data_IF_027758755487
#
_entry.id   IF_027758755487
#
_cell.length_a   1.000
_cell.length_b   1.000
_cell.length_c   1.000
_cell.angle_alpha   90.00
_cell.angle_beta   90.00
_cell.angle_gamma   90.00
#
_symmetry.space_group_name_H-M   'P 1'
#
loop_
_entity.id
_entity.type
_entity.pdbx_description
1 polymer ?
#
# COMPACT_ATOMS: atom_id res chain seq x y z
N UNK A 1 5.31 21.00 -24.33
CA UNK A 1 4.64 19.08 -23.84
C UNK A 1 4.91 19.69 -22.08
N UNK A 2 4.00 19.10 -20.82
CA UNK A 2 3.52 19.37 -20.20
C UNK A 2 4.38 18.20 -19.40
N UNK A 3 5.42 18.04 -18.96
CA UNK A 3 5.30 16.79 -18.06
C UNK A 3 4.17 16.54 -17.22
N UNK A 4 3.14 15.65 -17.26
CA UNK A 4 1.83 15.42 -16.02
C UNK A 4 3.25 14.21 -14.72
N UNK A 5 3.52 15.04 -13.57
CA UNK A 5 3.83 14.87 -12.79
C UNK A 5 2.96 14.38 -12.35
N UNK A 6 3.04 13.06 -12.11
CA UNK A 6 1.92 12.45 -11.64
C UNK A 6 1.67 12.65 -9.73
N UNK A 7 0.80 13.11 -8.87
CA UNK A 7 1.08 13.85 -8.07
C UNK A 7 0.03 12.37 -7.22
N UNK A 8 0.41 12.49 -5.37
CA UNK A 8 -0.69 11.07 -5.14
C UNK A 8 -1.73 12.05 -4.49
N UNK A 9 -2.54 11.85 -5.40
CA UNK A 9 -4.33 12.75 -4.24
C UNK A 9 -4.69 12.44 -2.87
N UNK A 10 -3.67 12.27 -1.79
CA UNK A 10 -3.94 11.97 -0.53
C UNK A 10 -2.68 13.43 0.06
N UNK A 11 -1.55 13.22 -0.14
CA UNK A 11 -0.40 14.76 0.24
C UNK A 11 0.21 15.33 -1.14
N UNK A 12 -0.51 15.24 -1.82
CA UNK A 12 -0.23 15.80 -3.29
C UNK A 12 1.39 16.18 -3.79
N UNK A 13 1.98 15.37 -3.29
CA UNK A 13 3.63 14.98 -3.52
C UNK A 13 3.79 14.29 -4.46
N UNK A 14 4.70 14.21 -5.54
CA UNK A 14 4.91 13.73 -6.88
C UNK A 14 5.14 12.49 -6.24
N UNK A 15 4.87 11.57 -7.30
CA UNK A 15 5.17 10.05 -7.29
C UNK A 15 6.25 9.66 -8.72
N UNK A 16 7.50 9.33 -8.12
CA UNK A 16 8.51 8.73 -8.59
C UNK A 16 8.80 7.39 -9.22
N UNK A 17 7.71 6.57 -8.16
CA UNK A 17 8.24 4.89 -8.70
C UNK A 17 6.76 4.71 -8.27
N UNK A 18 5.63 5.14 -8.64
CA UNK A 18 4.52 4.81 -8.29
C UNK A 18 3.92 3.40 -8.74
N UNK A 19 3.27 2.22 -7.68
CA UNK A 19 3.11 0.84 -7.49
C UNK A 19 1.61 1.09 -7.35
N UNK A 20 0.47 0.30 -8.16
CA UNK A 20 -0.68 0.26 -7.86
C UNK A 20 -0.92 -0.56 -6.69
N UNK A 21 -2.62 0.08 -5.70
CA UNK A 21 -2.78 -0.75 -4.60
C UNK A 21 -2.82 -2.13 -4.44
N UNK A 22 -2.91 -2.82 -5.91
CA UNK A 22 -3.22 -4.21 -6.19
C UNK A 22 -1.67 -4.80 -5.80
N UNK A 23 -0.53 -4.50 -6.68
CA UNK A 23 0.76 -4.90 -6.34
C UNK A 23 1.33 -4.64 -4.77
N UNK A 24 1.01 -3.30 -4.42
CA UNK A 24 0.84 -3.33 -3.07
C UNK A 24 1.08 -4.64 -2.23
N UNK A 25 -0.43 -4.44 -2.15
CA UNK A 25 -1.53 -5.54 -0.95
C UNK A 25 -0.94 -7.03 -1.15
N UNK A 26 -0.20 -7.03 -2.99
CA UNK A 26 0.80 -8.21 -2.96
C UNK A 26 1.47 -8.32 -2.69
N UNK A 27 2.27 -7.68 -2.36
CA UNK A 27 3.79 -7.45 -1.32
C UNK A 27 3.11 -7.95 0.45
N UNK A 28 2.19 -7.21 0.88
CA UNK A 28 1.91 -7.22 2.26
C UNK A 28 1.47 -8.51 2.68
N UNK A 29 1.03 -9.37 1.28
CA UNK A 29 0.27 -11.02 1.50
C UNK A 29 1.55 -11.59 1.88
N UNK A 30 2.63 -11.43 1.14
CA UNK A 30 3.70 -11.88 0.93
C UNK A 30 4.19 -11.97 2.35
N UNK A 31 4.73 -10.74 2.68
CA UNK A 31 4.87 -10.63 3.85
C UNK A 31 4.14 -11.32 5.23
N UNK A 32 2.84 -11.52 5.19
CA UNK A 32 2.03 -11.83 5.74
C UNK A 32 2.29 -13.27 5.95
N UNK A 33 2.42 -14.32 5.04
CA UNK A 33 3.05 -15.64 5.01
C UNK A 33 3.80 -16.09 5.90
N UNK A 34 5.13 -15.27 6.16
CA UNK A 34 6.16 -15.21 7.03
C UNK A 34 5.78 -15.19 7.98
N UNK A 35 4.46 -14.29 8.72
CA UNK A 35 4.52 -13.83 10.20
C UNK A 35 3.56 -15.18 10.67
N UNK A 36 3.59 -15.94 11.54
CA UNK A 36 2.88 -16.57 12.71
C UNK A 36 1.25 -16.41 12.96
N UNK A 37 0.84 -15.38 12.20
CA UNK A 37 -0.47 -15.19 11.96
C UNK A 37 -1.78 -16.54 12.22
N UNK A 38 -2.76 -15.50 13.17
CA UNK A 38 -3.88 -17.13 13.28
C UNK A 38 -4.95 -16.84 11.73
N UNK A 39 -5.19 -17.99 11.09
CA UNK A 39 -6.34 -17.46 10.19
C UNK A 39 -6.98 -16.45 10.00
N UNK A 40 -7.76 -15.92 11.12
CA UNK A 40 -8.96 -15.07 11.54
C UNK A 40 -8.11 -13.55 11.04
N UNK A 41 -6.77 -13.65 11.72
CA UNK A 41 -6.19 -11.92 12.15
C UNK A 41 -5.87 -11.96 9.99
N UNK A 42 -4.87 -12.98 9.38
CA UNK A 42 -4.80 -13.01 8.36
C UNK A 42 -6.12 -12.63 7.31
N UNK A 43 -7.08 -12.97 7.17
CA UNK A 43 -8.39 -13.05 6.63
C UNK A 43 -8.80 -11.52 7.06
N UNK A 44 -9.01 -11.05 8.21
CA UNK A 44 -9.09 -9.70 8.36
C UNK A 44 -8.50 -8.86 7.80
N UNK A 45 -7.37 -8.72 7.64
CA UNK A 45 -6.18 -8.08 7.27
C UNK A 45 -6.39 -7.59 5.60
N UNK A 46 -5.90 -9.06 5.22
CA UNK A 46 -6.64 -9.18 3.76
C UNK A 46 -7.93 -8.84 3.65
N UNK A 47 -8.89 -8.49 3.86
CA UNK A 47 -10.46 -7.87 4.09
C UNK A 47 -9.94 -6.17 3.96
N UNK A 48 -9.78 -6.19 5.12
CA UNK A 48 -9.20 -4.32 5.10
C UNK A 48 -8.30 -3.92 4.23
N UNK A 49 -7.31 -4.98 4.23
CA UNK A 49 -6.03 -4.04 2.40
C UNK A 49 -7.36 -4.05 1.30
N UNK A 50 -8.31 -5.07 0.85
CA UNK A 50 -9.48 -4.72 -0.06
C UNK A 50 -10.15 -3.33 0.00
N UNK A 51 -10.54 -3.28 0.86
CA UNK A 51 -11.21 -1.96 1.15
C UNK A 51 -10.29 -0.80 0.61
N UNK A 52 -9.20 -0.68 1.37
CA UNK A 52 -8.29 0.23 0.77
C UNK A 52 -8.25 0.09 -0.94
N UNK A 53 -8.04 -0.88 -1.16
CA UNK A 53 -7.78 -0.87 -2.82
C UNK A 53 -8.81 -0.36 -2.90
N UNK A 54 -9.68 -0.48 -3.18
CA UNK A 54 -11.77 -0.06 -3.93
C UNK A 54 -11.51 1.41 -3.66
N UNK A 55 -11.24 1.61 -2.39
CA UNK A 55 -11.16 3.21 -2.01
C UNK A 55 -10.30 4.00 -3.22
N UNK A 56 -9.31 3.46 -3.25
CA UNK A 56 -8.47 4.06 -3.85
C UNK A 56 -8.36 3.88 -5.83
N UNK A 57 -9.18 2.33 -6.58
CA UNK A 57 -9.12 2.45 -7.91
C UNK A 57 -10.58 3.41 -8.11
N UNK A 58 -11.37 3.91 -7.37
CA UNK A 58 -12.19 4.40 -7.54
C UNK A 58 -11.74 6.28 -8.01
N UNK A 59 -10.43 6.23 -8.25
CA UNK A 59 -9.89 8.20 -8.02
C UNK A 59 -9.79 7.33 -9.75
N UNK A 60 -9.67 8.21 -11.18
CA UNK A 60 -9.17 7.98 -12.17
C UNK A 60 -7.56 8.73 -11.73
N UNK A 61 -6.89 7.88 -12.75
CA UNK A 61 -5.66 8.33 -12.71
C UNK A 61 -4.90 8.22 -13.98
N UNK A 62 -3.82 8.58 -14.77
CA UNK A 62 -2.88 8.59 -15.60
C UNK A 62 -1.99 8.00 -15.18
N UNK A 63 -1.37 7.64 -13.88
CA UNK A 63 -0.01 7.23 -13.66
C UNK A 63 0.06 5.69 -13.85
N UNK A 64 0.64 5.09 -14.46
CA UNK A 64 1.20 3.13 -14.72
C UNK A 64 1.68 3.26 -13.54
N UNK A 65 1.52 1.69 -13.32
CA UNK A 65 2.47 1.05 -12.12
C UNK A 65 3.80 0.63 -12.82
N UNK A 66 4.65 1.03 -11.92
CA UNK A 66 5.54 0.29 -11.91
C UNK A 66 6.05 -1.35 -12.29
N UNK A 67 5.26 -1.84 -11.48
CA UNK A 67 4.90 -3.39 -11.74
C UNK A 67 4.23 -3.88 -12.42
N UNK A 68 3.17 -3.19 -12.59
CA UNK A 68 2.30 -4.48 -13.65
C UNK A 68 1.59 -3.40 -14.87
N UNK A 69 1.90 -2.50 -14.96
CA UNK A 69 1.40 -0.93 -16.34
C UNK A 69 0.05 -0.94 -16.01
N UNK A 70 -0.72 -1.07 -14.88
CA UNK A 70 -1.83 -1.00 -15.09
C UNK A 70 -2.04 0.59 -14.67
N UNK A 71 -3.04 1.51 -15.32
CA UNK A 71 -3.53 3.06 -15.03
C UNK A 71 -4.18 3.42 -13.87
N UNK A 72 -3.90 2.65 -12.66
CA UNK A 72 -4.58 2.63 -11.20
C UNK A 72 -3.86 3.01 -10.25
N UNK A 73 -2.82 4.36 -10.78
CA UNK A 73 -2.00 4.29 -9.18
C UNK A 73 -2.11 6.10 -9.00
N UNK A 74 -3.02 6.19 -7.98
CA UNK A 74 -3.49 7.76 -7.31
C UNK A 74 -2.86 7.94 -6.09
N UNK A 75 -2.25 6.99 -5.81
CA UNK A 75 -1.45 6.99 -3.76
C UNK A 75 -0.21 7.07 -4.03
N UNK A 76 0.67 7.59 -3.34
CA UNK A 76 2.17 7.03 -2.99
C UNK A 76 2.02 6.12 -2.47
N UNK A 77 3.15 5.20 -2.79
CA UNK A 77 3.25 3.80 -1.85
C UNK A 77 3.44 4.77 -0.31
N UNK A 78 4.09 5.77 0.07
CA UNK A 78 3.61 6.23 1.41
C UNK A 78 2.65 6.25 1.94
N UNK A 79 1.87 6.89 1.20
CA UNK A 79 0.41 7.01 1.58
C UNK A 79 -0.31 5.67 1.62
N UNK A 80 -0.01 4.74 0.87
CA UNK A 80 -0.46 3.52 0.62
C UNK A 80 -0.21 2.46 1.96
N UNK A 81 1.22 2.80 2.22
CA UNK A 81 1.96 1.76 3.52
C UNK A 81 0.90 2.48 4.69
N UNK A 82 0.75 3.62 5.07
CA UNK A 82 0.04 4.96 6.36
C UNK A 82 -1.21 4.03 6.30
N UNK A 83 -1.60 4.39 5.13
CA UNK A 83 -3.55 3.10 5.15
C UNK A 83 -3.46 1.72 5.49
N UNK A 84 -2.41 0.70 5.13
CA UNK A 84 -2.13 -0.45 5.40
C UNK A 84 -1.91 -0.84 6.65
N UNK A 85 -0.84 0.28 7.48
CA UNK A 85 -0.40 0.17 8.89
C UNK A 85 -1.53 0.34 9.94
N UNK A 86 -2.68 1.10 9.32
CA UNK A 86 -3.83 1.02 9.98
C UNK A 86 -4.86 -0.13 10.53
N UNK A 87 -5.15 -0.70 8.80
CA UNK A 87 -5.34 -1.80 8.83
C UNK A 87 -4.91 -2.79 9.77
N UNK A 88 -3.61 -3.01 9.37
CA UNK A 88 -2.88 -4.14 10.67
C UNK A 88 -3.18 -3.24 11.97
N UNK A 89 -2.42 -2.04 12.18
CA UNK A 89 -3.23 -2.05 13.72
C UNK A 89 -4.77 -2.35 14.56
N UNK A 90 -5.31 -2.11 13.62
CA UNK A 90 -7.24 -2.85 14.11
C UNK A 90 -7.13 -4.07 13.92
N UNK A 91 -6.37 -4.91 13.25
CA UNK A 91 -6.68 -6.63 12.98
C UNK A 91 -6.02 -7.33 13.87
N UNK A 92 -4.75 -6.53 14.20
CA UNK A 92 -3.33 -7.46 15.15
C UNK A 92 -3.22 -6.65 16.39
N UNK A 93 -3.42 -7.37 17.50
CA UNK A 93 -2.70 -7.04 18.74
C UNK A 93 -1.30 -6.92 18.85
N UNK A 94 -0.64 -7.40 18.37
CA UNK A 94 1.05 -7.63 18.37
C UNK A 94 1.60 -6.50 18.14
N UNK A 95 2.31 -5.93 18.81
CA UNK A 95 2.76 -4.66 18.62
C UNK A 95 4.26 -4.99 17.69
N UNK A 96 4.82 -6.26 18.25
CA UNK A 96 6.07 -6.62 17.96
C UNK A 96 5.49 -6.92 16.13
N UNK A 97 4.68 -7.10 15.75
CA UNK A 97 4.01 -7.51 14.10
C UNK A 97 4.05 -6.20 13.13
N UNK A 98 3.32 -5.42 14.44
CA UNK A 98 3.44 -3.76 13.98
C UNK A 98 4.71 -3.02 13.25
N UNK A 99 5.66 -3.12 14.43
CA UNK A 99 6.98 -2.47 14.36
C UNK A 99 7.82 -3.18 12.82
N UNK A 100 7.85 -4.59 12.73
CA UNK A 100 7.97 -5.43 11.69
C UNK A 100 7.59 -4.73 10.89
N UNK A 101 6.24 -4.26 10.51
CA UNK A 101 5.67 -3.90 9.17
C UNK A 101 6.22 -2.27 9.05
N UNK A 102 6.33 -1.95 9.72
CA UNK A 102 7.06 0.05 9.70
C UNK A 102 8.34 -0.19 9.14
N UNK A 103 9.22 -1.12 9.53
CA UNK A 103 10.74 -1.55 9.43
C UNK A 103 10.66 -1.59 7.64
N UNK A 104 9.74 -2.49 7.41
CA UNK A 104 9.56 -3.35 6.25
C UNK A 104 9.21 -2.47 5.11
N UNK A 105 7.97 -1.74 5.31
CA UNK A 105 7.33 -1.10 4.49
C UNK A 105 7.60 0.51 4.43
N UNK A 106 8.09 1.28 6.08
CA UNK A 106 8.08 2.42 5.55
C UNK A 106 9.60 3.34 5.35
N UNK A 107 10.36 2.32 5.23
CA UNK A 107 11.65 2.48 4.50
C UNK A 107 12.08 3.65 3.53
N UNK A 108 12.83 4.11 3.78
CA UNK A 108 13.57 5.28 2.77
C UNK A 108 13.38 4.83 1.19
N UNK A 109 13.35 3.55 0.95
CA UNK A 109 13.52 2.83 -0.27
C UNK A 109 12.48 3.40 -1.19
N UNK A 110 11.60 3.78 -0.92
CA UNK A 110 10.36 4.12 -1.67
C UNK A 110 10.27 5.68 -1.88
N UNK A 111 11.16 6.17 -1.58
CA UNK A 111 10.92 7.91 -1.57
C UNK A 111 12.10 8.32 -2.49
N UNK A 112 12.51 7.53 -3.39
CA UNK A 112 13.50 8.23 -4.14
C UNK A 112 12.79 8.70 -5.83
#
# INVERSE_FOLDING_TARGET
MVKVTSLCTSCLQIMTNPICPSCFVKHVSYWLRDKKLSGNEARDILIGLAKVIKDAEESPSDTSCIVCGERKVNLCTHCFTSKAGRVLKNSLKNEKTLKEFAEDFNTIIWRI
#
